data_IF_918449881087
#
_entry.id   IF_918449881087
#
_cell.length_a   1.000
_cell.length_b   1.000
_cell.length_c   1.000
_cell.angle_alpha   90.00
_cell.angle_beta   90.00
_cell.angle_gamma   90.00
#
_symmetry.space_group_name_H-M   'P 1'
#
loop_
_entity.id
_entity.type
_entity.pdbx_description
1 polymer ?
#
# COMPACT_ATOMS: atom_id res chain seq x y z
N UNK A 1 -78.32 59.01 51.45
CA UNK A 1 -78.96 59.10 50.26
C UNK A 1 -78.56 57.85 49.52
N UNK A 2 -78.97 56.25 49.37
CA UNK A 2 -78.48 55.05 48.76
C UNK A 2 -76.91 54.37 48.74
N UNK A 3 -77.72 53.06 49.24
CA UNK A 3 -76.90 51.80 49.63
C UNK A 3 -75.91 51.30 48.30
N UNK A 4 -74.91 50.69 48.42
CA UNK A 4 -74.79 49.61 47.43
C UNK A 4 -73.48 48.94 47.89
N UNK A 5 -73.26 47.87 48.59
CA UNK A 5 -72.94 46.58 48.33
C UNK A 5 -71.46 46.35 48.69
N UNK A 6 -71.33 45.09 49.72
CA UNK A 6 -69.96 44.66 49.53
C UNK A 6 -69.89 43.22 48.38
N UNK A 7 -68.69 42.79 48.06
CA UNK A 7 -68.16 42.09 47.73
C UNK A 7 -66.83 40.97 47.82
N UNK A 8 -66.93 40.63 49.01
CA UNK A 8 -65.41 40.02 49.80
C UNK A 8 -64.75 39.03 48.59
N UNK A 9 -63.45 39.40 48.41
CA UNK A 9 -62.78 38.15 47.57
C UNK A 9 -61.94 37.79 48.01
N UNK A 10 -61.62 36.31 48.44
CA UNK A 10 -60.59 35.52 49.18
C UNK A 10 -59.88 34.94 47.71
N UNK A 11 -58.60 35.62 48.03
CA UNK A 11 -57.56 34.37 47.12
C UNK A 11 -56.70 33.86 47.99
N UNK A 12 -56.56 32.70 47.66
CA UNK A 12 -55.70 31.87 48.73
C UNK A 12 -54.43 32.24 47.82
N UNK A 13 -53.42 31.87 48.77
CA UNK A 13 -51.69 31.60 48.92
C UNK A 13 -51.85 30.43 48.19
N UNK A 14 -50.66 30.28 47.75
CA UNK A 14 -50.18 29.27 46.74
C UNK A 14 -48.56 29.11 47.24
N UNK A 15 -48.09 28.51 48.13
CA UNK A 15 -46.78 27.95 48.55
C UNK A 15 -45.76 27.06 47.51
N UNK A 16 -45.30 28.32 46.52
CA UNK A 16 -44.04 27.73 45.41
C UNK A 16 -43.04 26.93 45.79
N UNK A 17 -42.92 25.27 45.95
CA UNK A 17 -41.67 24.98 45.91
C UNK A 17 -40.55 25.21 44.84
N UNK A 18 -39.96 25.94 45.24
CA UNK A 18 -38.43 25.92 44.49
C UNK A 18 -38.33 24.27 44.04
N UNK A 19 -38.29 23.63 43.21
CA UNK A 19 -36.94 22.72 42.62
C UNK A 19 -36.26 22.95 42.07
N UNK A 20 -35.06 22.83 42.89
CA UNK A 20 -33.67 23.27 42.22
C UNK A 20 -33.54 21.84 41.36
N UNK A 21 -33.98 22.20 40.35
CA UNK A 21 -33.68 21.01 39.13
C UNK A 21 -32.40 21.45 38.46
N UNK A 22 -31.19 20.56 39.19
CA UNK A 22 -29.77 20.79 38.77
C UNK A 22 -30.01 20.52 37.34
N UNK A 23 -29.45 20.52 36.09
CA UNK A 23 -29.02 19.86 35.12
C UNK A 23 -27.90 19.22 35.53
N UNK A 24 -28.71 17.83 35.36
CA UNK A 24 -27.29 17.17 35.41
C UNK A 24 -26.80 16.78 33.60
N UNK A 25 -25.23 17.41 33.77
CA UNK A 25 -24.61 17.38 32.18
C UNK A 25 -24.22 15.83 32.01
N UNK A 26 -25.55 15.33 31.09
CA UNK A 26 -25.49 14.19 30.27
C UNK A 26 -24.06 14.51 29.50
N UNK A 27 -22.78 14.10 29.97
CA UNK A 27 -21.42 14.00 28.88
C UNK A 27 -22.14 13.18 28.17
N UNK A 28 -22.56 13.99 26.86
CA UNK A 28 -22.46 12.60 25.64
C UNK A 28 -21.23 11.54 25.76
N UNK A 29 -21.42 10.33 25.94
CA UNK A 29 -20.20 9.70 25.56
C UNK A 29 -20.33 9.93 24.03
N UNK A 30 -19.41 10.67 23.73
CA UNK A 30 -19.02 10.30 22.23
C UNK A 30 -18.28 9.22 22.13
N UNK A 31 -19.27 8.17 21.63
CA UNK A 31 -18.68 6.63 20.78
C UNK A 31 -17.55 6.84 19.94
N UNK A 32 -16.36 6.79 20.16
CA UNK A 32 -15.53 7.11 19.48
C UNK A 32 -15.85 6.10 18.10
N UNK A 33 -15.83 6.96 16.86
CA UNK A 33 -16.61 6.16 15.75
C UNK A 33 -15.78 4.91 15.49
N UNK A 34 -16.12 3.67 15.98
CA UNK A 34 -16.23 2.17 15.18
C UNK A 34 -15.09 2.06 14.47
N UNK A 35 -14.30 1.93 13.86
CA UNK A 35 -13.28 1.65 13.04
C UNK A 35 -14.33 1.30 11.58
N UNK A 36 -14.39 1.55 10.29
CA UNK A 36 -15.48 1.30 9.48
C UNK A 36 -15.64 -0.51 9.32
N UNK A 37 -16.55 -0.95 9.20
CA UNK A 37 -16.35 -2.52 8.75
C UNK A 37 -16.24 -2.45 7.58
N UNK A 38 -14.94 -2.90 7.35
CA UNK A 38 -14.24 -3.00 5.85
C UNK A 38 -14.60 -4.53 5.09
N UNK A 39 -14.96 -5.28 5.93
CA UNK A 39 -15.16 -6.77 5.40
C UNK A 39 -14.30 -7.75 5.89
N UNK A 40 -14.48 -8.71 5.26
CA UNK A 40 -13.06 -9.94 5.61
C UNK A 40 -12.32 -9.77 4.85
N UNK A 41 -12.52 -9.57 3.58
CA UNK A 41 -11.19 -9.15 2.67
C UNK A 41 -10.63 -8.08 2.77
N UNK A 42 -10.37 -7.24 3.86
CA UNK A 42 -9.81 -6.20 4.10
C UNK A 42 -8.90 -6.73 5.26
N UNK A 43 -7.71 -6.67 4.80
CA UNK A 43 -6.34 -7.21 6.23
C UNK A 43 -5.73 -5.93 6.56
N UNK A 44 -6.24 -5.92 8.33
CA UNK A 44 -5.37 -4.49 8.26
C UNK A 44 -4.45 -4.46 9.70
N UNK A 45 -3.24 -4.65 9.58
CA UNK A 45 -1.87 -4.73 10.33
C UNK A 45 -1.71 -3.43 11.03
N UNK A 46 -2.00 -3.68 12.38
CA UNK A 46 -1.09 -2.14 13.49
C UNK A 46 0.35 -2.65 13.71
N UNK A 47 1.42 -1.64 13.98
CA UNK A 47 2.76 -1.99 14.21
C UNK A 47 2.94 -2.82 15.60
N UNK A 48 1.44 -3.21 16.67
CA UNK A 48 1.46 -3.27 17.92
C UNK A 48 1.05 -4.72 17.34
N UNK A 49 0.55 -5.25 16.78
CA UNK A 49 0.46 -6.62 16.27
C UNK A 49 2.32 -7.28 15.85
N UNK A 50 2.05 -9.06 16.73
CA UNK A 50 2.71 -9.55 16.70
C UNK A 50 3.15 -10.44 15.19
N UNK A 51 4.53 -10.03 14.88
CA UNK A 51 4.88 -10.31 13.22
C UNK A 51 4.73 -11.53 12.37
N UNK A 52 4.97 -12.23 13.88
CA UNK A 52 4.53 -13.80 13.06
C UNK A 52 3.14 -13.89 12.94
N UNK A 53 2.18 -13.53 13.34
CA UNK A 53 0.58 -13.30 12.89
C UNK A 53 0.45 -12.34 11.57
N UNK A 54 1.68 -11.65 11.51
CA UNK A 54 1.23 -10.44 10.47
C UNK A 54 1.44 -11.41 9.77
N UNK A 55 2.87 -12.11 9.26
CA UNK A 55 3.61 -12.79 8.54
C UNK A 55 2.45 -13.83 7.63
N UNK A 56 1.96 -14.77 8.96
CA UNK A 56 0.91 -15.71 8.47
C UNK A 56 -0.30 -15.32 7.48
N UNK A 57 -0.71 -14.17 8.34
CA UNK A 57 -1.57 -13.95 7.43
C UNK A 57 -1.39 -13.09 6.18
N UNK A 58 -0.26 -13.05 5.81
CA UNK A 58 0.43 -12.27 4.23
C UNK A 58 0.82 -13.94 3.69
N UNK A 59 1.45 -14.93 4.25
CA UNK A 59 1.39 -16.20 3.55
C UNK A 59 0.22 -16.63 3.33
N UNK A 60 -0.99 -16.66 4.03
CA UNK A 60 -2.32 -17.16 3.74
C UNK A 60 -2.68 -16.64 2.60
N UNK A 61 -2.84 -14.95 2.20
CA UNK A 61 -2.82 -14.30 1.09
C UNK A 61 -2.41 -14.86 -0.30
N UNK A 62 -0.81 -14.95 0.33
CA UNK A 62 -0.14 -15.36 -0.92
C UNK A 62 -0.20 -16.34 -1.78
N UNK A 63 -0.71 -17.57 -0.90
CA UNK A 63 -1.03 -19.12 -0.61
C UNK A 63 -2.35 -18.68 -1.90
N UNK A 64 -3.30 -18.28 -1.22
CA UNK A 64 -4.55 -18.59 -1.80
C UNK A 64 -4.38 -17.42 -3.31
N UNK A 65 -3.53 -16.54 -3.26
CA UNK A 65 -3.90 -15.71 -5.15
C UNK A 65 -2.41 -15.83 -5.64
N UNK A 66 -1.19 -16.19 -5.54
CA UNK A 66 0.01 -16.06 -6.53
C UNK A 66 -0.63 -17.14 -7.87
N UNK A 67 -1.36 -17.71 -7.87
CA UNK A 67 -2.04 -18.93 -8.50
C UNK A 67 -3.45 -18.68 -9.43
N UNK A 68 -3.90 -17.60 -8.88
CA UNK A 68 -4.95 -17.20 -8.86
C UNK A 68 -5.65 -16.54 -9.81
N UNK A 69 -5.76 -16.72 -10.98
CA UNK A 69 -5.93 -15.23 -12.40
C UNK A 69 -7.44 -15.08 -12.65
N UNK A 70 -8.25 -16.44 -12.33
CA UNK A 70 -9.06 -16.13 -12.65
C UNK A 70 -10.26 -16.36 -11.64
N UNK A 71 -9.92 -16.41 -10.30
CA UNK A 71 -10.64 -17.12 -9.14
C UNK A 71 -11.58 -15.43 -8.50
N UNK A 72 -11.92 -15.80 -8.29
CA UNK A 72 -13.47 -14.49 -7.68
C UNK A 72 -12.48 -13.81 -6.51
N UNK A 73 -11.74 -14.58 -5.95
CA UNK A 73 -11.17 -14.20 -4.71
C UNK A 73 -10.47 -12.43 -4.39
N UNK A 74 -10.79 -11.35 -3.64
CA UNK A 74 -9.91 -10.39 -3.80
C UNK A 74 -9.96 -9.86 -2.34
N UNK A 75 -8.43 -9.02 -2.12
CA UNK A 75 -7.70 -9.47 -0.86
C UNK A 75 -6.86 -7.80 -1.14
N UNK A 76 -7.20 -6.83 0.41
CA UNK A 76 -6.89 -5.68 0.67
C UNK A 76 -5.79 -6.04 1.68
N UNK A 77 -4.51 -5.46 1.54
CA UNK A 77 -3.97 -5.57 2.64
C UNK A 77 -2.93 -4.28 2.87
N UNK A 78 -3.17 -3.68 4.29
CA UNK A 78 -3.41 -1.92 4.61
C UNK A 78 -2.45 -2.46 5.87
N UNK A 79 -1.84 -1.57 5.83
CA UNK A 79 -0.50 -0.87 7.40
C UNK A 79 -0.90 -0.02 7.40
N UNK A 80 -0.86 0.01 9.06
CA UNK A 80 -1.29 1.50 9.81
C UNK A 80 0.22 1.78 9.64
N UNK A 81 0.15 3.20 9.98
CA UNK A 81 1.43 4.13 9.99
C UNK A 81 2.30 3.58 10.95
N UNK A 82 3.33 2.72 10.70
CA UNK A 82 4.38 2.17 12.24
C UNK A 82 5.66 1.43 11.10
N UNK A 83 6.34 1.00 11.69
CA UNK A 83 7.52 0.14 11.33
C UNK A 83 7.52 -1.28 11.31
N UNK A 84 7.40 -2.51 10.31
CA UNK A 84 6.62 -3.81 10.24
C UNK A 84 8.32 -4.57 10.05
N UNK A 85 8.64 -5.22 10.66
CA UNK A 85 10.19 -5.76 10.12
C UNK A 85 11.23 -5.39 10.74
N UNK A 86 12.36 -6.45 10.90
CA UNK A 86 13.28 -5.57 11.49
C UNK A 86 14.54 -6.27 10.25
N UNK A 87 15.78 -5.91 10.38
CA UNK A 87 17.11 -6.26 9.47
C UNK A 87 17.44 -7.93 9.83
N UNK A 88 17.02 -8.41 11.23
CA UNK A 88 17.16 -9.29 11.61
C UNK A 88 15.89 -10.84 11.77
N UNK A 89 14.89 -9.87 11.08
CA UNK A 89 13.37 -10.44 11.08
C UNK A 89 12.69 -9.88 10.41
N UNK A 90 12.89 -9.88 9.02
CA UNK A 90 12.43 -9.03 7.94
C UNK A 90 11.21 -9.38 7.49
N UNK A 91 10.00 -8.46 7.07
CA UNK A 91 8.99 -9.08 7.01
C UNK A 91 8.99 -9.24 5.39
N UNK A 92 8.30 -10.40 4.85
CA UNK A 92 8.60 -10.81 3.22
C UNK A 92 7.56 -11.33 2.94
N UNK A 93 7.03 -11.15 1.76
CA UNK A 93 5.87 -11.89 1.03
C UNK A 93 5.80 -11.52 -0.23
N UNK A 94 4.73 -12.43 -0.39
CA UNK A 94 4.99 -12.28 -2.37
C UNK A 94 2.90 -11.40 -2.84
N UNK A 95 3.22 -10.65 -3.47
CA UNK A 95 1.80 -10.03 -3.96
C UNK A 95 0.96 -11.04 -4.82
N UNK A 96 0.24 -11.90 -5.19
CA UNK A 96 -0.61 -12.36 -5.68
C UNK A 96 -1.37 -11.65 -6.67
N UNK A 97 -2.34 -12.27 -7.88
CA UNK A 97 -3.22 -12.16 -8.32
C UNK A 97 -4.58 -11.52 -7.57
N UNK A 98 -5.34 -9.97 -7.60
CA UNK A 98 -6.15 -9.18 -6.73
C UNK A 98 -6.08 -8.89 -5.69
N UNK A 99 -4.40 -8.65 -5.47
CA UNK A 99 -4.40 -8.29 -4.03
C UNK A 99 -3.68 -6.71 -4.08
N UNK A 100 -3.90 -5.60 -3.53
CA UNK A 100 -4.11 -4.61 -3.66
C UNK A 100 -2.38 -4.21 -1.93
N UNK A 101 -1.67 -3.65 -1.71
CA UNK A 101 -0.99 -3.67 -0.91
C UNK A 101 -1.09 -2.41 -0.76
N UNK A 102 -1.48 -1.30 0.48
CA UNK A 102 -1.05 -0.36 0.93
C UNK A 102 -0.76 0.51 2.61
N UNK A 103 0.27 1.05 2.46
CA UNK A 103 -0.06 1.87 3.44
C UNK A 103 -0.70 3.02 4.05
N UNK A 104 -1.67 3.11 5.12
CA UNK A 104 -2.68 4.45 5.77
C UNK A 104 -2.05 5.49 6.45
N UNK A 105 -0.54 5.32 6.02
CA UNK A 105 -0.07 6.93 6.01
C UNK A 105 -0.52 7.92 5.30
N UNK A 106 -0.15 9.46 5.76
CA UNK A 106 -0.74 10.02 5.03
C UNK A 106 0.83 10.71 3.92
N UNK A 107 1.87 10.51 4.36
CA UNK A 107 3.13 9.82 3.63
C UNK A 107 3.26 8.62 3.59
N UNK A 108 4.17 7.82 2.45
CA UNK A 108 4.98 7.01 2.33
C UNK A 108 5.93 6.59 3.62
N UNK A 109 6.46 7.81 4.08
CA UNK A 109 7.46 7.37 5.15
C UNK A 109 6.97 7.11 6.42
N UNK A 110 5.65 6.93 6.69
CA UNK A 110 4.48 6.92 7.98
C UNK A 110 4.64 5.19 7.81
N UNK A 111 4.78 4.70 7.07
CA UNK A 111 4.73 3.03 6.71
C UNK A 111 5.76 2.79 6.30
N UNK A 112 6.55 1.93 7.13
CA UNK A 112 7.72 1.22 6.57
C UNK A 112 7.86 0.09 6.95
N UNK A 113 8.15 -0.82 5.50
CA UNK A 113 8.49 -2.35 5.39
C UNK A 113 10.27 -2.52 5.85
N UNK A 114 10.41 -3.02 6.88
CA UNK A 114 12.16 -3.56 6.68
C UNK A 114 12.11 -5.03 6.27
N UNK A 115 11.83 -5.18 4.83
CA UNK A 115 11.99 -6.50 4.03
C UNK A 115 11.94 -6.44 2.92
N UNK A 116 10.96 -7.29 2.10
CA UNK A 116 10.40 -7.09 0.60
C UNK A 116 8.79 -7.42 0.50
N UNK A 117 8.57 -6.73 -0.75
CA UNK A 117 7.34 -6.97 -0.94
C UNK A 117 7.09 -7.24 -2.44
N UNK A 118 7.41 -8.86 -2.78
CA UNK A 118 7.66 -9.21 -3.93
C UNK A 118 6.38 -9.65 -4.59
N UNK A 119 6.73 -9.47 -6.39
CA UNK A 119 6.11 -10.39 -7.28
C UNK A 119 6.92 -11.25 -8.07
N UNK A 120 7.36 -12.42 -7.97
CA UNK A 120 7.76 -13.37 -8.71
C UNK A 120 7.22 -13.94 -10.54
N UNK A 121 7.71 -14.10 -11.09
CA UNK A 121 6.92 -15.28 -12.32
C UNK A 121 6.58 -15.93 -11.65
N UNK A 122 4.98 -16.26 -12.46
CA UNK A 122 4.40 -17.68 -12.60
C UNK A 122 4.85 -17.98 -13.48
N UNK A 123 4.74 -19.02 -12.19
CA UNK A 123 5.10 -20.39 -12.88
C UNK A 123 4.58 -21.92 -12.96
N UNK A 124 4.13 -22.28 -14.50
CA UNK A 124 3.27 -23.18 -14.66
C UNK A 124 4.27 -24.77 -15.90
N UNK A 125 3.73 -25.83 -15.73
CA UNK A 125 3.94 -26.74 -16.78
C UNK A 125 4.60 -25.79 -18.08
N UNK A 126 6.11 -25.99 -18.29
CA UNK A 126 6.00 -25.39 -19.13
C UNK A 126 6.58 -23.85 -19.29
N UNK A 127 6.16 -22.89 -18.48
CA UNK A 127 6.38 -21.35 -18.78
C UNK A 127 6.98 -20.91 -17.48
N UNK A 128 7.54 -20.40 -17.51
CA UNK A 128 8.18 -19.21 -16.09
C UNK A 128 8.44 -17.95 -16.47
N UNK A 129 7.41 -17.31 -16.41
CA UNK A 129 7.60 -16.06 -16.99
C UNK A 129 6.24 -15.06 -16.06
N UNK A 130 7.01 -13.65 -15.94
CA UNK A 130 5.77 -12.41 -15.71
C UNK A 130 4.99 -11.91 -16.69
N UNK A 131 4.82 -12.90 -18.15
CA UNK A 131 3.66 -12.07 -18.83
C UNK A 131 2.22 -11.62 -18.44
N UNK A 132 1.96 -12.67 -17.36
CA UNK A 132 0.42 -13.04 -16.84
C UNK A 132 0.31 -12.40 -15.37
N UNK A 133 1.58 -11.81 -14.94
CA UNK A 133 1.72 -10.96 -13.75
C UNK A 133 0.34 -9.95 -13.86
N UNK A 134 -0.79 -10.08 -13.73
CA UNK A 134 -1.55 -9.08 -14.25
C UNK A 134 -2.39 -8.64 -12.18
N UNK A 135 -3.00 -7.35 -12.05
CA UNK A 135 -3.84 -6.97 -11.09
C UNK A 135 -3.50 -7.31 -9.87
N UNK A 136 -2.69 -6.75 -9.57
CA UNK A 136 -2.23 -6.32 -8.03
C UNK A 136 -2.00 -4.70 -8.11
N UNK A 137 -1.41 -4.78 -6.75
CA UNK A 137 -0.72 -3.19 -6.61
C UNK A 137 -0.03 -2.82 -5.39
N UNK A 138 0.62 -1.85 -5.37
CA UNK A 138 1.68 -1.52 -4.38
C UNK A 138 1.85 0.08 -4.36
N UNK A 139 1.68 0.90 -3.03
CA UNK A 139 1.01 2.42 -2.66
C UNK A 139 1.51 2.51 -1.45
N UNK A 140 1.72 3.93 -0.92
CA UNK A 140 1.93 5.07 -0.33
C UNK A 140 2.17 3.85 1.06
N UNK A 141 3.45 3.41 0.73
CA UNK A 141 4.72 3.02 1.93
C UNK A 141 6.16 3.10 1.39
N UNK A 142 6.94 3.18 2.40
CA UNK A 142 8.42 2.69 2.47
C UNK A 142 8.77 1.44 2.27
N UNK A 143 9.35 0.69 1.70
CA UNK A 143 10.45 -0.60 1.64
C UNK A 143 11.76 -0.59 1.98
N UNK A 144 12.58 -0.74 3.07
CA UNK A 144 13.59 -0.46 3.72
C UNK A 144 13.92 -1.86 3.17
N UNK A 145 14.63 -2.54 2.09
CA UNK A 145 15.16 -3.55 1.76
C UNK A 145 17.12 -3.62 1.91
N UNK A 146 17.02 -4.40 2.75
CA UNK A 146 18.41 -4.62 2.89
C UNK A 146 18.92 -6.16 2.63
N UNK A 147 20.34 -6.60 1.82
CA UNK A 147 20.03 -7.53 1.46
C UNK A 147 20.71 -8.69 2.64
N UNK A 148 19.86 -9.73 2.32
CA UNK A 148 19.80 -10.76 3.71
C UNK A 148 21.09 -11.20 3.84
N UNK A 149 21.39 -11.74 5.38
CA UNK A 149 23.00 -11.81 5.89
C UNK A 149 23.38 -13.09 5.12
N UNK A 150 24.60 -13.18 4.80
CA UNK A 150 25.15 -14.51 3.59
C UNK A 150 25.08 -15.69 4.22
N UNK A 151 23.89 -16.76 3.88
CA UNK A 151 23.96 -17.78 4.12
C UNK A 151 22.34 -18.18 5.04
N UNK A 152 21.62 -16.54 5.16
CA UNK A 152 19.85 -16.79 5.67
C UNK A 152 19.56 -16.80 3.91
N UNK A 153 18.69 -17.38 3.65
CA UNK A 153 17.75 -17.54 2.44
C UNK A 153 16.53 -17.29 2.77
N UNK A 154 15.43 -15.83 2.17
CA UNK A 154 13.87 -15.68 2.76
C UNK A 154 13.18 -16.79 2.32
N UNK A 155 12.67 -17.21 3.31
CA UNK A 155 11.50 -18.19 3.13
C UNK A 155 10.35 -17.97 2.79
N UNK A 156 9.84 -17.59 1.23
CA UNK A 156 8.33 -17.01 0.96
C UNK A 156 7.42 -18.09 1.11
N UNK A 157 5.88 -17.92 1.16
CA UNK A 157 5.23 -19.29 1.16
C UNK A 157 3.95 -18.43 0.27
N UNK A 158 3.57 -18.95 -1.02
CA UNK A 158 4.42 -20.12 -1.35
C UNK A 158 5.96 -20.14 -1.58
N UNK A 159 6.44 -20.62 -2.11
CA UNK A 159 8.30 -20.61 -2.18
C UNK A 159 8.33 -19.79 -3.67
N UNK A 160 9.36 -18.83 -4.10
CA UNK A 160 9.60 -17.94 -5.26
C UNK A 160 10.19 -19.33 -5.95
N UNK A 161 9.53 -19.35 -7.43
CA UNK A 161 9.87 -19.88 -8.83
C UNK A 161 11.63 -19.58 -8.50
N UNK A 162 12.87 -20.87 -7.71
CA UNK A 162 13.98 -20.76 -8.31
C UNK A 162 14.48 -21.84 -8.84
N UNK A 163 14.32 -21.90 -10.02
CA UNK A 163 14.80 -23.08 -10.61
C UNK A 163 16.32 -23.45 -10.50
N UNK A 164 17.22 -22.22 -10.47
CA UNK A 164 18.20 -22.14 -10.47
C UNK A 164 19.28 -22.66 -9.27
N UNK A 165 18.04 -22.56 -7.33
CA UNK A 165 18.46 -22.55 -6.78
C UNK A 165 18.78 -21.76 -5.85
N UNK A 166 18.22 -22.08 -4.44
CA UNK A 166 17.26 -21.00 -3.17
C UNK A 166 18.66 -20.00 -3.12
N UNK A 167 18.19 -18.61 -3.29
CA UNK A 167 18.98 -17.54 -2.62
C UNK A 167 19.08 -16.13 -3.62
N UNK A 168 18.24 -16.49 -5.08
CA UNK A 168 18.38 -14.85 -5.78
C UNK A 168 17.54 -14.18 -5.13
N UNK A 169 16.40 -14.51 -4.67
CA UNK A 169 15.67 -13.70 -4.22
C UNK A 169 15.81 -12.75 -2.62
N UNK A 170 17.06 -12.40 -2.65
CA UNK A 170 17.87 -12.22 -1.56
C UNK A 170 18.34 -10.58 -2.14
N UNK A 171 18.25 -10.05 -3.05
CA UNK A 171 19.55 -8.70 -3.36
C UNK A 171 18.75 -7.88 -4.16
N UNK A 172 17.50 -7.75 -4.47
CA UNK A 172 16.44 -6.61 -4.62
C UNK A 172 15.22 -6.95 -4.00
N UNK A 173 14.55 -6.04 -4.39
CA UNK A 173 12.76 -5.87 -4.61
C UNK A 173 12.43 -6.24 -5.62
N UNK A 174 11.92 -7.13 -5.84
CA UNK A 174 11.54 -7.79 -7.13
C UNK A 174 9.78 -7.18 -7.44
N UNK A 175 9.59 -6.67 -8.70
CA UNK A 175 8.46 -6.33 -8.32
C UNK A 175 7.95 -6.63 -10.36
N UNK A 176 8.36 -7.79 -10.29
CA UNK A 176 8.27 -8.64 -11.44
C UNK A 176 6.61 -8.60 -12.41
N UNK A 177 6.27 -7.87 -12.98
CA UNK A 177 5.17 -7.62 -13.30
C UNK A 177 4.76 -6.99 -14.60
N UNK A 178 3.63 -7.52 -15.03
CA UNK A 178 3.14 -7.36 -16.61
C UNK A 178 1.57 -5.77 -16.60
N UNK A 179 0.70 -5.91 -17.10
CA UNK A 179 -0.25 -5.13 -17.32
C UNK A 179 -0.95 -4.81 -15.94
N UNK A 180 -2.04 -3.75 -15.60
CA UNK A 180 -2.92 -3.60 -14.41
C UNK A 180 -1.79 -3.68 -13.12
N UNK A 181 -0.51 -3.85 -12.39
CA UNK A 181 0.33 -3.74 -11.62
C UNK A 181 0.93 -2.16 -11.44
N UNK A 182 0.41 -0.97 -10.92
CA UNK A 182 0.62 -0.04 -10.51
C UNK A 182 1.27 0.05 -9.27
N UNK A 183 2.52 0.72 -9.24
CA UNK A 183 3.13 1.12 -8.26
C UNK A 183 3.18 2.39 -7.82
N UNK A 184 2.47 2.72 -6.87
CA UNK A 184 2.31 4.82 -6.45
C UNK A 184 2.82 5.46 -5.08
N UNK A 185 3.27 6.36 -4.66
CA UNK A 185 3.59 6.73 -3.84
C UNK A 185 4.47 5.68 -2.71
N UNK A 186 5.68 5.48 -3.44
CA UNK A 186 6.49 4.33 -2.68
C UNK A 186 8.19 4.60 -2.69
N UNK A 187 8.94 4.90 -1.70
CA UNK A 187 10.05 4.73 -1.30
C UNK A 187 10.28 3.46 -1.01
N UNK A 188 11.25 3.27 -1.81
CA UNK A 188 12.43 1.88 -1.67
C UNK A 188 13.63 2.51 -1.40
N UNK A 189 14.13 2.08 -0.43
CA UNK A 189 15.63 2.45 0.07
C UNK A 189 16.44 1.11 -0.12
N UNK A 190 16.44 0.39 -1.59
CA UNK A 190 17.28 -0.64 -2.34
C UNK A 190 17.12 -0.76 -3.41
N UNK A 191 17.86 -1.07 -4.02
CA UNK A 191 17.86 -1.47 -5.78
C UNK A 191 16.12 -2.31 -5.77
N UNK A 192 15.44 -2.19 -7.32
CA UNK A 192 14.26 -2.57 -7.27
C UNK A 192 14.19 -3.19 -8.61
N UNK A 193 14.06 -4.66 -8.97
CA UNK A 193 13.88 -4.81 -10.18
C UNK A 193 12.55 -5.21 -10.97
N UNK A 194 11.98 -4.70 -12.08
CA UNK A 194 10.74 -5.22 -12.87
C UNK A 194 10.72 -6.26 -13.65
N UNK A 195 11.56 -7.25 -13.45
CA UNK A 195 11.81 -8.23 -14.07
C UNK A 195 12.73 -9.48 -12.75
N UNK A 196 12.07 -10.68 -13.14
CA UNK A 196 12.58 -11.63 -12.03
C UNK A 196 13.93 -12.34 -12.62
N UNK A 197 14.74 -12.02 -11.96
CA UNK A 197 15.79 -12.41 -12.44
C UNK A 197 16.61 -13.73 -12.18
N UNK A 198 15.38 -14.11 -11.06
CA UNK A 198 15.58 -15.75 -10.80
C UNK A 198 15.04 -16.61 -11.63
N UNK A 199 14.33 -16.38 -12.25
CA UNK A 199 13.16 -17.39 -13.15
C UNK A 199 14.20 -17.03 -14.73
N UNK A 200 13.61 -18.61 -15.52
CA UNK A 200 14.31 -18.68 -16.74
C UNK A 200 13.91 -17.23 -17.83
N UNK A 201 14.95 -17.15 -18.38
CA UNK A 201 13.86 -15.69 -19.47
C UNK A 201 14.02 -14.22 -18.90
N UNK A 202 13.54 -14.25 -17.92
CA UNK A 202 12.55 -13.12 -16.84
C UNK A 202 12.02 -12.06 -18.13
N UNK A 203 11.59 -12.61 -18.76
CA UNK A 203 9.92 -11.60 -19.55
C UNK A 203 9.03 -11.56 -18.91
N UNK A 204 8.79 -10.20 -19.28
CA UNK A 204 8.42 -9.12 -18.28
C UNK A 204 7.91 -7.96 -18.93
N UNK A 205 5.92 -7.58 -19.38
CA UNK A 205 5.47 -6.68 -20.17
C UNK A 205 4.96 -5.56 -18.98
N UNK A 206 5.25 -4.95 -18.28
CA UNK A 206 4.75 -3.80 -17.20
C UNK A 206 5.02 -2.47 -18.21
N UNK A 207 5.22 -1.26 -17.87
CA UNK A 207 4.58 -1.40 -16.13
C UNK A 207 3.88 0.20 -16.21
N UNK A 208 3.91 0.19 -14.64
CA UNK A 208 3.56 2.06 -14.54
C UNK A 208 3.83 2.36 -12.73
N UNK A 209 4.69 3.48 -12.60
CA UNK A 209 5.37 3.81 -11.41
C UNK A 209 4.83 5.62 -11.63
N UNK A 210 4.17 5.79 -10.16
CA UNK A 210 3.94 7.40 -10.36
C UNK A 210 4.53 7.48 -9.09
N UNK A 211 4.69 8.78 -8.40
CA UNK A 211 4.84 9.57 -7.39
C UNK A 211 5.43 8.55 -6.53
N UNK A 212 6.79 8.13 -7.19
CA UNK A 212 7.65 7.10 -6.04
C UNK A 212 9.27 7.42 -6.44
N UNK A 213 9.71 7.22 -5.55
CA UNK A 213 11.04 7.10 -5.09
C UNK A 213 12.00 5.82 -5.04
N UNK A 214 13.20 5.85 -5.91
CA UNK A 214 13.40 4.51 -6.04
C UNK A 214 15.80 4.81 -5.80
N UNK A 215 16.05 4.12 -5.44
CA UNK A 215 17.66 4.29 -5.07
C UNK A 215 18.23 3.32 -6.37
N UNK A 216 17.40 3.08 -6.87
CA UNK A 216 17.52 2.17 -8.74
C UNK A 216 16.88 1.52 -8.89
N UNK A 217 16.95 1.68 -10.17
CA UNK A 217 15.99 0.32 -11.07
C UNK A 217 16.79 -0.40 -12.43
N UNK A 218 16.32 -1.79 -11.40
CA UNK A 218 16.57 -2.74 -12.76
C UNK A 218 15.86 -3.47 -13.58
N UNK A 219 15.95 -3.01 -14.58
CA UNK A 219 15.02 -3.13 -16.17
C UNK A 219 14.82 -4.12 -16.37
N UNK A 220 15.83 -4.67 -16.73
CA UNK A 220 17.12 -5.94 -17.48
C UNK A 220 15.50 -6.13 -18.70
N UNK A 221 14.89 -7.33 -18.87
CA UNK A 221 14.11 -7.91 -19.53
C UNK A 221 12.87 -7.43 -19.64
N UNK A 222 12.59 -6.65 -18.47
CA UNK A 222 11.45 -5.63 -19.05
C UNK A 222 10.97 -4.95 -20.37
N UNK A 223 9.92 -5.03 -21.20
CA UNK A 223 10.03 -4.83 -22.55
C UNK A 223 9.14 -3.06 -22.88
N UNK A 224 8.51 -2.72 -21.78
CA UNK A 224 8.41 -1.23 -21.57
C UNK A 224 8.30 -0.88 -20.13
N UNK A 225 7.81 0.62 -20.10
CA UNK A 225 7.76 0.80 -19.07
C UNK A 225 7.20 2.56 -18.93
N UNK A 226 6.73 2.98 -18.06
CA UNK A 226 5.75 4.34 -18.01
C UNK A 226 6.17 4.67 -16.18
N UNK A 227 7.12 5.91 -16.23
CA UNK A 227 7.21 6.49 -15.03
C UNK A 227 7.06 8.40 -14.44
N UNK A 228 6.80 8.15 -14.01
CA UNK A 228 6.08 9.94 -13.76
C UNK A 228 6.03 10.27 -12.04
N UNK A 229 6.64 11.91 -12.16
CA UNK A 229 6.04 12.34 -11.30
C UNK A 229 7.11 11.43 -10.12
N UNK A 230 8.61 11.27 -10.73
CA UNK A 230 9.18 10.23 -9.15
C UNK A 230 10.50 10.94 -9.35
N UNK A 231 11.26 10.09 -8.41
CA UNK A 231 12.73 10.25 -8.29
C UNK A 231 13.51 9.08 -8.88
N UNK A 232 14.26 8.65 -9.24
CA UNK A 232 15.30 7.57 -9.40
C UNK A 232 16.61 8.18 -9.50
N UNK A 233 17.59 7.62 -8.85
CA UNK A 233 18.94 7.60 -8.37
C UNK A 233 19.50 7.16 -9.89
N UNK A 234 19.10 5.63 -10.58
CA UNK A 234 19.81 5.38 -12.04
C UNK A 234 18.76 4.56 -12.25
N UNK A 235 18.70 4.26 -13.70
CA UNK A 235 18.03 2.96 -14.33
C UNK A 235 19.27 2.44 -15.63
N UNK A 236 18.71 0.76 -15.11
CA UNK A 236 19.82 0.41 -16.00
C UNK A 236 19.88 0.46 -17.67
N UNK A 237 18.85 0.22 -17.97
CA UNK A 237 18.16 -0.26 -20.17
C UNK A 237 17.20 -0.02 -20.02
N UNK A 238 17.15 -0.02 -21.91
CA UNK A 238 15.93 0.11 -22.27
C UNK A 238 15.10 -1.33 -23.28
N UNK A 239 14.40 -1.93 -23.32
CA UNK A 239 14.04 -2.61 -24.30
C UNK A 239 13.60 -2.23 -25.12
N UNK A 240 12.35 -1.66 -25.49
CA UNK A 240 11.48 -1.33 -26.60
C UNK A 240 11.28 0.13 -26.55
N UNK A 241 10.50 0.50 -25.21
CA UNK A 241 10.08 1.63 -25.14
C UNK A 241 10.30 2.04 -23.30
N UNK A 242 11.13 3.38 -22.73
CA UNK A 242 10.68 3.53 -21.49
C UNK A 242 10.53 4.78 -21.50
N UNK A 243 9.39 4.99 -20.88
CA UNK A 243 8.69 6.68 -20.93
C UNK A 243 9.16 7.40 -19.42
N UNK A 244 9.63 8.31 -19.69
CA UNK A 244 9.68 8.76 -17.81
C UNK A 244 8.90 10.61 -18.19
N UNK A 245 8.01 10.68 -17.27
CA UNK A 245 7.42 12.25 -17.75
C UNK A 245 7.78 13.07 -16.38
N UNK A 246 8.29 13.95 -15.86
CA UNK A 246 8.67 14.57 -14.31
C UNK A 246 9.54 13.95 -13.83
N UNK A 247 10.61 13.20 -14.20
CA UNK A 247 11.49 12.16 -13.75
C UNK A 247 12.41 12.50 -13.08
N UNK A 248 12.72 13.32 -12.20
CA UNK A 248 14.32 13.74 -11.35
C UNK A 248 14.82 12.49 -11.43
N UNK A 249 16.16 12.78 -12.22
CA UNK A 249 17.08 11.18 -11.97
C UNK A 249 16.86 10.61 -13.85
N UNK A 250 15.94 11.08 -14.20
CA UNK A 250 15.99 10.07 -15.66
C UNK A 250 17.03 9.73 -16.30
N UNK A 251 17.19 8.73 -17.20
CA UNK A 251 17.98 8.91 -18.35
C UNK A 251 17.56 9.95 -19.66
N UNK A 252 18.38 10.35 -20.14
CA UNK A 252 18.27 11.58 -21.07
C UNK A 252 17.82 11.01 -22.16
N UNK A 253 16.67 11.59 -23.09
CA UNK A 253 15.61 11.63 -24.18
C UNK A 253 17.21 11.30 -24.88
N UNK A 254 16.70 10.03 -25.58
CA UNK A 254 17.76 9.47 -26.63
C UNK A 254 16.98 8.29 -27.70
N UNK A 255 15.38 7.94 -27.72
CA UNK A 255 15.16 7.40 -28.70
C UNK A 255 15.51 8.04 -30.10
N UNK A 256 16.19 6.80 -30.85
CA UNK A 256 15.60 5.13 -30.84
C UNK A 256 16.71 4.33 -30.20
N UNK A 257 17.52 4.90 -29.98
CA UNK A 257 18.82 3.81 -29.01
C UNK A 257 19.93 4.83 -28.43
N UNK A 258 19.42 4.47 -27.05
CA UNK A 258 18.41 3.82 -26.28
C UNK A 258 17.21 3.79 -26.32
N UNK A 259 16.05 3.40 -26.28
CA UNK A 259 14.99 3.28 -26.18
C UNK A 259 13.80 4.19 -25.23
N UNK A 260 14.55 5.52 -24.68
CA UNK A 260 13.97 5.98 -23.99
C UNK A 260 13.61 7.44 -24.42
N UNK A 261 12.06 7.51 -23.84
CA UNK A 261 11.07 8.58 -24.06
C UNK A 261 11.66 9.41 -22.76
N UNK A 262 12.10 10.66 -22.70
CA UNK A 262 12.50 11.80 -21.49
C UNK A 262 11.49 12.89 -21.51
N UNK A 263 10.28 13.61 -21.06
CA UNK A 263 10.18 14.66 -20.65
C UNK A 263 10.21 15.19 -19.27
N UNK A 264 10.60 16.16 -19.64
CA UNK A 264 11.02 17.48 -18.06
C UNK A 264 9.80 17.06 -17.16
N UNK A 265 8.17 17.32 -17.60
CA UNK A 265 7.84 17.54 -16.80
C UNK A 265 6.29 16.37 -17.20
N UNK A 266 5.25 16.21 -15.85
CA UNK A 266 3.79 16.18 -16.78
C UNK A 266 3.11 16.93 -16.45
N UNK A 267 2.56 17.18 -17.91
CA UNK A 267 1.99 18.92 -17.70
C UNK A 267 1.04 18.97 -16.91
N UNK A 268 -0.34 18.24 -17.09
CA UNK A 268 -1.45 17.74 -15.91
C UNK A 268 -1.06 16.27 -15.48
N UNK A 269 -1.06 16.59 -13.63
CA UNK A 269 -1.14 15.26 -13.14
C UNK A 269 -1.97 15.81 -11.70
N UNK A 270 -2.77 14.53 -11.22
CA UNK A 270 -3.07 14.42 -10.46
C UNK A 270 -3.43 13.05 -9.51
N UNK A 271 -2.62 12.75 -8.63
CA UNK A 271 -3.13 11.75 -7.95
C UNK A 271 -4.02 10.89 -7.18
N UNK A 272 -3.88 9.63 -7.30
CA UNK A 272 -4.58 8.90 -7.30
C UNK A 272 -5.43 9.05 -5.84
N UNK A 273 -6.49 9.09 -5.43
CA UNK A 273 -7.01 9.12 -3.62
C UNK A 273 -7.01 7.80 -3.18
N UNK A 274 -5.89 8.14 -1.88
CA UNK A 274 -5.70 6.76 -1.10
C UNK A 274 -6.59 7.06 0.34
N UNK A 275 -6.79 5.78 0.90
CA UNK A 275 -7.17 5.50 2.26
C UNK A 275 -6.32 5.64 3.12
N UNK A 276 -6.30 6.72 4.53
CA UNK A 276 -5.35 7.10 5.28
C UNK A 276 -5.98 7.07 6.69
N UNK A 277 -5.30 6.79 7.49
CA UNK A 277 -5.04 7.53 8.95
C UNK A 277 -5.18 8.86 9.67
N UNK A 278 -6.34 9.61 10.22
CA UNK A 278 -5.63 10.85 10.80
C UNK A 278 -4.70 10.73 12.20
N UNK A 279 -4.21 11.22 12.45
CA UNK A 279 -3.67 11.47 13.80
C UNK A 279 -4.39 11.28 15.41
N UNK A 280 -5.61 11.14 14.82
CA UNK A 280 -6.80 10.43 15.87
C UNK A 280 -6.86 9.10 15.97
N UNK A 281 -6.47 8.17 14.44
CA UNK A 281 -6.89 6.77 14.01
C UNK A 281 -8.09 7.14 13.41
N UNK A 282 -8.94 8.01 12.62
CA UNK A 282 -9.66 8.02 11.99
C UNK A 282 -9.43 7.76 10.86
N UNK A 283 -10.21 6.92 10.11
CA UNK A 283 -10.24 6.49 8.31
C UNK A 283 -10.67 7.61 7.73
N UNK A 284 -9.82 8.42 6.60
CA UNK A 284 -9.92 9.29 5.85
C UNK A 284 -9.58 8.90 4.49
N UNK A 285 -9.88 9.87 3.17
CA UNK A 285 -9.36 9.74 2.33
C UNK A 285 -8.99 10.91 1.50
N UNK A 286 -7.78 10.79 1.31
CA UNK A 286 -6.86 11.94 0.83
C UNK A 286 -7.17 11.85 -0.84
N UNK A 287 -7.26 13.47 -0.91
CA UNK A 287 -7.63 13.86 -2.66
C UNK A 287 -6.71 15.13 -3.30
#
# INVERSE_FOLDING_TARGET
MRMRTVRTLIVAGTLALAWSTSPGMLAAVHAAPTAPAFGASVHIFSAGMDQATIQAQLNEVAVAQVNNEFGPRRDAVLFEPGTYGSKEHPLIFQVGYYTSVAGLGLSPGDVVINGAVDVFNHCTPGSCLALDNFWRSLSNLTINFSPYPSGTTPVYVPPSPDPYGVGCDNSNEIWAVSQAAPMRRVAINGFTTFFDYCGPKGYASGGFAADSTYKGVLNGTQQQWVTRNSKIDFWTNGVWNQVFSGVIGAPAQSFPNPTYTTLPTSPVTREAPYLCLDSAGNYNVFV
#
